data_IF_295114436645
#
_entry.id   IF_295114436645
#
_cell.length_a   1.000
_cell.length_b   1.000
_cell.length_c   1.000
_cell.angle_alpha   90.00
_cell.angle_beta   90.00
_cell.angle_gamma   90.00
#
_symmetry.space_group_name_H-M   'P 1'
#
loop_
_entity.id
_entity.type
_entity.pdbx_description
1 polymer ?
#
# COMPACT_ATOMS: atom_id res chain seq x y z
N UNK A 1 15.11 -13.54 -27.13
CA UNK A 1 14.41 -13.76 -25.58
C UNK A 1 13.00 -14.52 -25.70
N UNK A 2 13.31 -16.07 -24.98
CA UNK A 2 12.47 -16.97 -25.40
C UNK A 2 11.26 -16.53 -24.08
N UNK A 3 10.15 -16.91 -24.60
CA UNK A 3 8.63 -16.67 -24.40
C UNK A 3 8.79 -17.46 -22.76
N UNK A 4 8.94 -18.46 -23.20
CA UNK A 4 9.55 -19.19 -21.11
C UNK A 4 10.23 -18.25 -20.58
N UNK A 5 10.42 -17.56 -20.42
CA UNK A 5 11.23 -15.94 -19.88
C UNK A 5 10.28 -14.70 -19.78
N UNK A 6 9.65 -14.74 -20.28
CA UNK A 6 8.90 -13.24 -20.30
C UNK A 6 7.28 -14.13 -19.18
N UNK A 7 7.03 -15.46 -19.43
CA UNK A 7 5.96 -16.36 -18.24
C UNK A 7 6.87 -16.09 -17.04
N UNK A 8 8.67 -16.54 -17.11
CA UNK A 8 9.00 -16.63 -15.78
C UNK A 8 9.14 -15.59 -15.14
N UNK A 9 9.18 -14.03 -15.44
CA UNK A 9 9.09 -12.77 -15.05
C UNK A 9 7.59 -12.77 -14.80
N UNK A 10 6.78 -13.01 -15.51
CA UNK A 10 5.15 -12.88 -14.78
C UNK A 10 4.72 -13.95 -13.75
N UNK A 11 5.48 -14.87 -13.47
CA UNK A 11 5.51 -15.95 -12.40
C UNK A 11 6.28 -15.81 -11.29
N UNK A 12 7.18 -15.11 -11.59
CA UNK A 12 8.25 -14.47 -10.44
C UNK A 12 7.01 -13.81 -9.39
N UNK A 13 7.15 -14.56 -7.98
CA UNK A 13 6.52 -14.53 -7.20
C UNK A 13 6.59 -12.07 -7.09
N UNK A 14 5.45 -11.82 -7.01
CA UNK A 14 5.52 -10.60 -7.23
C UNK A 14 5.76 -10.28 -5.54
N UNK A 15 6.71 -9.36 -5.37
CA UNK A 15 7.14 -9.42 -3.29
C UNK A 15 6.46 -9.57 -2.77
N UNK A 16 5.54 -9.99 -2.23
CA UNK A 16 4.21 -10.60 -1.61
C UNK A 16 4.32 -9.63 -0.05
N UNK A 17 4.66 -8.37 -0.11
CA UNK A 17 4.51 -7.43 0.71
C UNK A 17 4.32 -6.33 0.62
N UNK A 18 3.99 -5.40 -0.15
CA UNK A 18 3.02 -4.06 -0.93
C UNK A 18 2.73 -3.67 0.82
N UNK A 19 3.15 -2.44 0.96
CA UNK A 19 2.38 -1.47 1.66
C UNK A 19 0.67 -1.70 1.91
N UNK A 20 0.20 -2.02 1.05
CA UNK A 20 -1.12 -1.97 1.10
C UNK A 20 -1.72 -3.64 1.05
N UNK A 21 -2.34 -4.20 1.76
CA UNK A 21 -2.82 -5.69 1.84
C UNK A 21 -3.31 -6.22 0.98
N UNK A 22 -2.97 -7.53 1.17
CA UNK A 22 -2.68 -8.21 -0.69
C UNK A 22 -4.33 -8.28 -0.66
N UNK A 23 -4.61 -7.68 -2.23
CA UNK A 23 -5.94 -7.72 -2.91
C UNK A 23 -6.27 -8.66 -3.75
N UNK A 24 -5.44 -9.97 -3.70
CA UNK A 24 -5.58 -11.23 -4.51
C UNK A 24 -6.87 -11.67 -3.88
N UNK A 25 -7.23 -11.74 -2.96
CA UNK A 25 -8.41 -12.10 -2.30
C UNK A 25 -9.64 -11.69 -2.44
N UNK A 26 -9.41 -10.12 -2.92
CA UNK A 26 -10.73 -9.44 -3.84
C UNK A 26 -11.01 -10.06 -5.86
N UNK A 27 -9.74 -10.01 -6.04
CA UNK A 27 -9.35 -10.65 -7.52
C UNK A 27 -10.08 -12.01 -7.90
N UNK A 28 -9.28 -12.65 -6.57
CA UNK A 28 -10.23 -14.32 -7.01
C UNK A 28 -11.55 -14.23 -6.26
N UNK A 29 -12.21 -13.80 -6.23
CA UNK A 29 -13.61 -13.43 -5.44
C UNK A 29 -14.65 -13.24 -6.87
N UNK A 30 -13.78 -11.76 -7.41
CA UNK A 30 -14.29 -11.17 -8.75
C UNK A 30 -14.50 -12.44 -9.92
N UNK A 31 -13.09 -13.09 -10.08
CA UNK A 31 -12.63 -14.64 -10.77
C UNK A 31 -13.92 -16.02 -10.24
N UNK A 32 -14.31 -15.75 -9.09
CA UNK A 32 -15.02 -17.10 -9.10
C UNK A 32 -16.44 -16.70 -8.90
N UNK A 33 -17.23 -15.41 -8.62
CA UNK A 33 -18.03 -14.74 -9.64
C UNK A 33 -18.28 -14.73 -10.70
N UNK A 34 -17.43 -14.23 -11.57
CA UNK A 34 -17.24 -14.16 -12.97
C UNK A 34 -17.40 -15.53 -13.87
N UNK A 35 -16.47 -16.63 -13.18
CA UNK A 35 -16.96 -17.78 -13.24
C UNK A 35 -18.00 -18.22 -13.33
N UNK A 36 -18.62 -17.94 -12.38
CA UNK A 36 -20.24 -18.49 -11.91
C UNK A 36 -21.06 -17.99 -12.80
N UNK A 37 -20.77 -16.73 -13.20
CA UNK A 37 -21.82 -15.94 -13.95
C UNK A 37 -21.07 -16.21 -15.28
N UNK A 38 -20.59 -16.65 -15.69
CA UNK A 38 -20.37 -17.23 -17.03
C UNK A 38 -21.42 -18.25 -17.88
N UNK A 39 -21.66 -19.19 -17.03
CA UNK A 39 -22.89 -20.47 -16.66
C UNK A 39 -23.76 -19.61 -16.96
N UNK A 40 -24.35 -18.34 -16.81
CA UNK A 40 -25.69 -17.89 -16.79
C UNK A 40 -26.16 -16.95 -17.47
N UNK A 41 -24.73 -15.95 -18.19
CA UNK A 41 -25.26 -15.19 -19.02
C UNK A 41 -24.71 -15.09 -20.41
N UNK A 42 -23.62 -16.41 -20.70
CA UNK A 42 -23.72 -16.90 -22.20
C UNK A 42 -22.11 -16.28 -22.65
N UNK A 43 -21.14 -15.84 -21.56
CA UNK A 43 -20.32 -14.48 -21.73
C UNK A 43 -20.20 -13.60 -21.44
N UNK A 44 -21.41 -12.95 -21.19
CA UNK A 44 -21.58 -11.28 -21.72
C UNK A 44 -21.19 -11.07 -19.34
N UNK A 45 -21.19 -11.47 -19.03
CA UNK A 45 -20.92 -11.71 -17.36
C UNK A 45 -19.14 -11.48 -17.77
N UNK A 46 -18.79 -12.44 -18.30
CA UNK A 46 -17.04 -12.26 -18.06
C UNK A 46 -16.35 -11.15 -18.49
N UNK A 47 -16.90 -10.19 -19.27
CA UNK A 47 -16.32 -8.68 -19.53
C UNK A 47 -16.74 -7.89 -18.72
N UNK A 48 -17.83 -7.93 -18.11
CA UNK A 48 -18.53 -6.87 -16.83
C UNK A 48 -17.23 -7.24 -15.71
N UNK A 49 -17.23 -8.66 -15.40
CA UNK A 49 -16.28 -9.16 -14.32
C UNK A 49 -14.77 -8.46 -14.41
N UNK A 50 -14.38 -8.77 -15.77
CA UNK A 50 -13.01 -7.94 -16.56
C UNK A 50 -13.05 -6.42 -16.38
N UNK A 51 -13.95 -5.82 -16.37
CA UNK A 51 -14.13 -4.39 -16.06
C UNK A 51 -14.44 -4.10 -14.68
N UNK A 52 -14.71 -4.69 -13.86
CA UNK A 52 -14.83 -4.69 -12.28
C UNK A 52 -13.46 -5.01 -12.35
N UNK A 53 -12.89 -6.07 -12.34
CA UNK A 53 -11.49 -6.19 -12.06
C UNK A 53 -10.25 -5.63 -12.06
N UNK A 54 -10.24 -4.78 -13.40
CA UNK A 54 -9.78 -3.06 -14.23
C UNK A 54 -10.23 -2.52 -12.89
N UNK A 55 -10.98 -2.11 -13.10
CA UNK A 55 -11.21 -0.63 -11.90
C UNK A 55 -10.49 -1.15 -10.71
N UNK A 56 -10.90 -2.15 -9.74
CA UNK A 56 -9.89 -2.88 -8.63
C UNK A 56 -8.73 -2.86 -8.95
N UNK A 57 -8.25 -3.06 -9.89
CA UNK A 57 -6.74 -2.78 -9.56
C UNK A 57 -6.35 -1.82 -10.18
N UNK A 58 -7.16 -0.43 -10.46
CA UNK A 58 -6.30 0.74 -10.46
C UNK A 58 -6.34 1.65 -9.30
N UNK A 59 -7.74 1.31 -8.49
CA UNK A 59 -7.69 1.94 -7.11
C UNK A 59 -6.95 1.31 -6.46
N UNK A 60 -6.43 0.15 -6.40
CA UNK A 60 -5.12 -0.63 -5.64
C UNK A 60 -3.86 0.54 -5.90
N UNK A 61 -3.63 0.18 -7.13
CA UNK A 61 -2.00 1.21 -7.56
C UNK A 61 -2.10 2.76 -6.99
N UNK A 62 -3.38 3.50 -7.13
CA UNK A 62 -3.30 4.98 -6.98
C UNK A 62 -3.16 4.71 -5.33
N UNK A 63 -3.94 3.96 -4.80
CA UNK A 63 -3.64 3.49 -3.30
C UNK A 63 -2.45 3.27 -2.54
N UNK A 64 -1.76 2.89 -3.53
CA UNK A 64 0.05 2.31 -3.12
C UNK A 64 0.44 3.62 -3.49
N UNK A 65 0.20 4.10 -4.81
CA UNK A 65 1.08 5.23 -5.28
C UNK A 65 1.06 6.33 -3.94
N UNK A 66 -0.11 6.84 -3.22
CA UNK A 66 -0.15 7.89 -2.38
C UNK A 66 0.39 7.02 -0.90
N UNK A 67 0.50 6.01 -0.31
CA UNK A 67 1.30 5.29 0.63
C UNK A 67 2.39 5.47 0.21
N UNK A 68 2.93 5.14 -0.86
CA UNK A 68 4.48 5.29 -1.22
C UNK A 68 5.08 6.98 -1.06
N UNK A 69 4.29 7.73 -1.73
CA UNK A 69 4.51 8.99 -1.48
C UNK A 69 4.20 9.45 -0.09
N UNK A 70 3.86 9.30 1.05
CA UNK A 70 3.29 9.56 2.08
C UNK A 70 4.84 9.33 2.86
N UNK A 71 5.32 7.77 2.60
CA UNK A 71 5.97 7.15 3.05
C UNK A 71 7.36 7.90 3.12
N UNK A 72 7.58 8.35 1.55
CA UNK A 72 8.40 8.85 1.45
C UNK A 72 9.24 10.41 1.95
N UNK A 73 7.74 10.97 1.85
CA UNK A 73 7.83 12.59 2.32
C UNK A 73 8.14 12.47 4.51
N UNK A 74 7.44 11.38 5.05
CA UNK A 74 7.92 11.29 6.14
C UNK A 74 8.85 11.00 6.50
N UNK A 75 10.07 9.78 5.74
CA UNK A 75 11.41 9.75 5.53
C UNK A 75 12.13 11.01 5.18
N UNK A 76 12.29 11.68 4.58
CA UNK A 76 12.71 13.05 4.02
C UNK A 76 12.32 14.02 5.34
N UNK A 77 11.24 14.35 5.84
CA UNK A 77 10.96 14.58 7.34
C UNK A 77 12.26 14.36 8.49
N UNK A 78 12.37 13.15 8.61
CA UNK A 78 13.39 12.26 9.18
C UNK A 78 14.65 12.53 9.14
N UNK A 79 15.57 12.95 8.12
CA UNK A 79 16.38 12.86 7.46
C UNK A 79 16.25 14.35 7.64
N UNK A 80 16.03 15.27 7.46
CA UNK A 80 16.03 16.98 7.76
C UNK A 80 15.71 17.18 9.16
N UNK A 81 15.11 16.45 9.98
CA UNK A 81 15.52 16.81 11.18
C UNK A 81 16.69 16.53 11.76
N UNK A 82 17.36 15.21 11.09
CA UNK A 82 18.75 14.67 11.81
C UNK A 82 19.79 15.83 10.94
N UNK A 83 19.56 16.55 10.16
CA UNK A 83 20.39 17.64 9.91
C UNK A 83 20.11 18.89 10.73
N UNK A 84 19.14 19.25 10.59
CA UNK A 84 18.50 20.97 10.81
C UNK A 84 18.42 20.68 12.51
N UNK A 85 17.70 19.32 13.26
CA UNK A 85 17.45 19.45 14.60
C UNK A 85 16.35 19.85 14.79
N UNK A 86 15.55 20.41 13.58
CA UNK A 86 14.51 21.27 14.03
C UNK A 86 12.76 20.05 14.41
N UNK A 87 12.41 20.11 15.67
CA UNK A 87 11.53 19.22 15.73
C UNK A 87 10.07 19.23 15.19
N UNK A 88 9.88 20.21 14.52
CA UNK A 88 8.63 20.56 13.65
C UNK A 88 8.50 19.34 12.74
N UNK A 89 9.74 19.14 12.15
CA UNK A 89 9.61 17.87 10.98
C UNK A 89 9.39 16.42 12.02
N UNK A 90 8.99 16.12 13.09
CA UNK A 90 9.04 15.24 13.78
C UNK A 90 7.50 15.36 14.40
N UNK A 91 7.36 16.40 14.70
CA UNK A 91 5.35 16.36 14.42
C UNK A 91 4.76 16.44 13.62
N UNK A 92 5.13 16.70 12.16
CA UNK A 92 5.23 16.51 10.94
C UNK A 92 4.79 14.84 10.59
N UNK A 93 5.42 14.22 11.03
CA UNK A 93 5.82 12.35 10.84
C UNK A 93 5.01 11.96 11.89
N UNK A 94 4.82 12.89 12.70
CA UNK A 94 3.44 11.56 14.25
C UNK A 94 1.97 12.17 13.15
N UNK A 95 1.43 13.37 13.06
CA UNK A 95 0.80 14.01 12.78
C UNK A 95 0.15 12.92 11.12
N UNK A 96 1.03 12.90 9.97
CA UNK A 96 1.05 12.29 8.68
C UNK A 96 0.86 10.75 9.26
N UNK A 97 1.64 10.21 10.26
CA UNK A 97 1.46 8.72 10.62
C UNK A 97 0.17 8.17 11.08
N UNK A 98 -0.52 9.25 12.12
CA UNK A 98 -1.64 9.33 12.69
C UNK A 98 -2.98 9.07 11.60
N UNK A 99 -2.73 10.08 10.84
CA UNK A 99 -3.18 10.02 9.69
C UNK A 99 -3.71 9.17 8.98
N UNK A 100 -2.69 8.62 7.87
CA UNK A 100 -2.50 7.61 7.70
C UNK A 100 -3.11 6.04 8.24
N UNK A 101 -3.08 5.97 9.37
CA UNK A 101 -3.21 4.87 10.55
C UNK A 101 -4.68 5.17 10.51
N UNK A 102 -5.71 6.45 10.08
CA UNK A 102 -6.86 6.32 10.35
C UNK A 102 -7.91 6.07 9.34
N UNK A 103 -7.11 6.74 7.92
CA UNK A 103 -7.34 7.09 6.82
C UNK A 103 -7.88 5.35 5.80
N UNK A 104 -6.58 5.13 6.21
CA UNK A 104 -5.82 3.85 5.28
C UNK A 104 -6.85 2.63 5.90
N UNK A 105 -7.84 1.79 6.37
CA UNK A 105 -7.87 0.62 6.90
C UNK A 105 -7.63 -0.51 6.01
N UNK A 106 -6.95 -0.11 4.66
CA UNK A 106 -6.22 -1.39 3.24
C UNK A 106 -4.83 -1.27 3.84
N UNK A 107 -3.89 -0.72 4.59
CA UNK A 107 -2.87 -0.76 5.04
C UNK A 107 -2.23 -2.01 5.23
N UNK A 108 -1.19 -2.23 4.77
CA UNK A 108 -0.31 -3.62 4.99
C UNK A 108 0.05 -3.77 6.24
N UNK A 109 -0.36 -4.81 7.27
CA UNK A 109 0.74 -5.13 8.68
C UNK A 109 2.22 -4.90 8.62
N UNK A 110 3.37 -4.58 7.30
CA UNK A 110 4.20 -4.03 6.87
C UNK A 110 4.32 -2.58 7.25
N UNK A 111 3.02 -1.88 6.93
CA UNK A 111 3.09 -0.76 6.85
C UNK A 111 3.02 -0.19 7.94
N UNK A 112 1.95 -0.88 8.58
CA UNK A 112 1.67 -0.07 10.10
C UNK A 112 2.79 -0.27 10.91
N UNK A 113 3.51 -1.26 10.42
CA UNK A 113 5.09 -1.54 11.48
C UNK A 113 6.01 -0.55 11.08
N UNK A 114 6.00 -0.19 10.00
CA UNK A 114 7.07 1.25 9.78
C UNK A 114 6.45 2.46 10.49
N UNK A 115 5.31 3.29 9.87
CA UNK A 115 4.40 3.72 10.86
C UNK A 115 4.81 3.40 12.24
N UNK A 116 4.73 2.76 12.93
CA UNK A 116 5.00 2.80 14.77
C UNK A 116 6.08 3.04 15.01
N UNK A 117 7.51 2.06 13.90
CA UNK A 117 8.93 2.72 14.21
C UNK A 117 8.83 3.79 13.73
N UNK A 118 8.14 4.65 12.98
CA UNK A 118 8.59 6.23 12.66
C UNK A 118 7.56 7.16 14.12
N UNK A 119 6.63 6.52 14.12
CA UNK A 119 6.29 7.10 15.32
C UNK A 119 7.28 7.16 16.75
N UNK A 120 7.43 5.98 16.90
CA UNK A 120 8.15 5.31 18.33
C UNK A 120 9.87 6.39 18.17
N UNK A 121 10.33 6.63 16.69
CA UNK A 121 11.57 7.32 16.84
C UNK A 121 11.43 8.73 16.89
N UNK A 122 10.14 9.32 16.53
CA UNK A 122 9.74 10.50 16.59
C UNK A 122 9.10 10.91 18.13
N UNK A 123 8.65 10.41 18.87
CA UNK A 123 8.46 10.88 20.09
C UNK A 123 9.20 10.36 21.05
N UNK A 124 10.39 9.28 20.88
CA UNK A 124 11.78 9.22 21.63
C UNK A 124 12.66 10.51 21.63
N UNK A 125 12.87 11.28 20.62
CA UNK A 125 13.29 12.54 19.93
C UNK A 125 12.70 13.83 20.80
N UNK A 126 11.21 13.39 20.54
CA UNK A 126 10.48 14.83 21.11
C UNK A 126 10.73 14.38 22.77
N UNK A 127 10.32 13.50 23.74
CA UNK A 127 10.91 13.41 24.98
C UNK A 127 12.11 13.73 25.47
N UNK A 128 13.29 13.25 24.91
CA UNK A 128 14.35 14.12 25.24
C UNK A 128 14.78 15.59 24.68
N UNK A 129 13.94 16.44 24.27
CA UNK A 129 13.58 17.78 24.12
C UNK A 129 13.04 18.35 25.29
N UNK A 130 12.24 17.49 26.05
CA UNK A 130 11.51 18.08 27.19
C UNK A 130 12.14 17.49 28.50
N UNK A 131 13.03 16.92 28.68
CA UNK A 131 13.90 16.76 29.66
C UNK A 131 14.83 17.60 29.71
#
# INVERSE_FOLDING_TARGET
MKLSELLKAAVSPIPSETYIKNSARLVYGLFIIGGLLYYLTNGYGTVIALALALIVLVGQKMLLTQANKDFADMYQAQALFEKTQNYDYLRFIMARSEQMLKDNKVLSDKAKNEIHKLQAFSQDELEKMSE
#
